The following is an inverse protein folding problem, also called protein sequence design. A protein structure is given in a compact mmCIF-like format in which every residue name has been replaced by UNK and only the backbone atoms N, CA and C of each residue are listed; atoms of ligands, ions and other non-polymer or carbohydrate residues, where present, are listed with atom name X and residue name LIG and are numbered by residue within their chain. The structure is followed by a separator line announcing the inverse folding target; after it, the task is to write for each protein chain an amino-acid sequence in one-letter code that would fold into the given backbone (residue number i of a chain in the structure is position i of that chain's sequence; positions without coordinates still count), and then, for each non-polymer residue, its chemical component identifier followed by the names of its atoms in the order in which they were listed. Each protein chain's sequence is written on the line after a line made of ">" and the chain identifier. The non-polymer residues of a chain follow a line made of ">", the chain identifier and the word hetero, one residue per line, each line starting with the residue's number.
data_IF_330055114750
#
_entry.id   IF_330055114750
#
_cell.length_a   1.000
_cell.length_b   1.000
_cell.length_c   1.000
_cell.angle_alpha   90.00
_cell.angle_beta   90.00
_cell.angle_gamma   90.00
#
_symmetry.space_group_name_H-M   'P 1'
#
loop_
_entity.id
_entity.type
_entity.pdbx_description
1 polymer ?
#
# COMPACT_ATOMS: atom_id res chain seq x y z
N UNK A 1 -33.21 36.51 13.06
CA UNK A 1 -32.54 36.91 13.98
C UNK A 1 -30.79 36.99 13.43
N UNK A 2 -30.40 37.32 13.24
CA UNK A 2 -29.06 37.45 13.10
C UNK A 2 -27.84 36.98 14.35
N UNK A 3 -27.04 36.31 14.34
CA UNK A 3 -26.53 36.24 15.60
C UNK A 3 -25.35 37.14 16.01
N UNK A 4 -25.61 37.95 17.09
CA UNK A 4 -25.08 39.16 17.63
C UNK A 4 -24.03 39.25 17.28
N UNK A 5 -22.79 39.77 16.70
CA UNK A 5 -21.40 39.71 16.28
C UNK A 5 -20.70 40.35 17.46
N UNK A 6 -21.45 41.15 18.15
CA UNK A 6 -21.25 42.26 19.00
C UNK A 6 -20.96 41.43 20.37
N UNK A 7 -21.93 40.39 20.64
CA UNK A 7 -21.70 39.54 21.90
C UNK A 7 -20.12 38.95 21.93
N UNK A 8 -19.50 38.34 20.90
CA UNK A 8 -17.85 37.82 21.00
C UNK A 8 -16.83 38.97 21.36
N UNK A 9 -17.39 40.15 20.84
CA UNK A 9 -15.58 41.01 21.48
C UNK A 9 -15.58 41.23 23.15
N UNK A 10 -17.08 40.70 23.77
CA UNK A 10 -17.12 41.33 25.34
C UNK A 10 -16.36 39.83 26.32
N UNK A 11 -16.11 38.43 25.15
CA UNK A 11 -16.14 37.67 25.96
C UNK A 11 -13.86 38.24 26.54
N UNK A 12 -13.51 37.90 27.28
CA UNK A 12 -12.00 37.52 28.17
C UNK A 12 -11.33 37.22 27.20
N UNK A 13 -10.03 37.01 26.94
CA UNK A 13 -8.93 36.12 26.46
C UNK A 13 -9.32 34.52 26.69
N UNK A 14 -9.33 34.49 28.26
CA UNK A 14 -9.55 33.23 28.69
C UNK A 14 -11.15 32.06 28.64
N UNK A 15 -12.09 33.14 28.20
CA UNK A 15 -13.43 32.52 27.89
C UNK A 15 -13.23 32.22 26.16
N UNK A 16 -12.53 33.12 25.42
CA UNK A 16 -12.10 32.73 24.02
C UNK A 16 -11.62 31.44 23.87
N UNK A 17 -10.36 31.01 25.08
CA UNK A 17 -9.41 30.04 24.56
C UNK A 17 -10.77 28.52 25.07
N UNK A 18 -11.61 29.18 26.16
CA UNK A 18 -12.53 27.90 26.34
C UNK A 18 -13.28 27.72 25.57
N UNK A 19 -13.61 28.61 24.50
CA UNK A 19 -14.51 28.02 23.46
C UNK A 19 -13.83 27.62 22.22
N UNK A 20 -12.69 27.99 22.04
CA UNK A 20 -10.97 27.65 20.60
C UNK A 20 -10.78 26.43 20.99
N UNK A 21 -10.42 25.89 22.38
CA UNK A 21 -10.22 24.22 22.89
C UNK A 21 -11.22 23.46 22.81
N UNK A 22 -13.12 23.39 22.75
CA UNK A 22 -13.48 22.52 22.29
C UNK A 22 -13.79 22.43 20.71
N UNK A 23 -13.66 23.97 19.82
CA UNK A 23 -13.35 23.56 18.64
C UNK A 23 -12.40 22.88 17.66
N UNK A 24 -11.18 23.42 18.17
CA UNK A 24 -10.16 22.31 17.77
C UNK A 24 -9.92 21.33 18.13
N UNK A 25 -10.59 20.41 19.35
CA UNK A 25 -10.90 19.01 19.79
C UNK A 25 -11.56 18.34 19.07
N UNK A 26 -12.83 19.14 18.35
CA UNK A 26 -13.68 18.59 17.40
C UNK A 26 -13.14 18.16 16.37
N UNK A 27 -12.43 19.56 15.35
CA UNK A 27 -11.55 19.08 14.45
C UNK A 27 -11.02 18.02 14.37
N UNK A 28 -9.86 18.12 15.24
CA UNK A 28 -9.19 16.64 15.90
C UNK A 28 -10.00 15.69 15.42
N UNK A 29 -11.16 15.57 16.41
CA UNK A 29 -12.27 13.70 16.45
C UNK A 29 -12.48 13.75 14.67
N UNK A 30 -13.22 14.99 14.33
CA UNK A 30 -13.76 14.84 12.79
C UNK A 30 -12.48 14.15 11.88
N UNK A 31 -10.89 14.92 12.03
CA UNK A 31 -9.96 14.09 11.29
C UNK A 31 -9.46 12.59 11.91
N UNK A 32 -9.82 11.95 12.82
CA UNK A 32 -9.71 11.23 12.84
C UNK A 32 -10.41 10.09 12.80
N UNK A 33 -11.46 10.56 12.39
CA UNK A 33 -12.70 9.64 12.30
C UNK A 33 -13.14 9.78 11.02
N UNK A 34 -12.79 10.71 10.01
CA UNK A 34 -12.51 10.75 8.28
C UNK A 34 -11.26 9.68 8.40
N UNK A 35 -10.21 9.55 8.60
CA UNK A 35 -9.45 8.83 8.48
C UNK A 35 -9.07 7.63 9.05
N UNK A 36 -10.24 7.12 10.25
CA UNK A 36 -10.97 5.33 10.13
C UNK A 36 -11.95 4.79 8.64
N UNK A 37 -12.68 5.78 8.35
CA UNK A 37 -13.96 5.67 7.49
C UNK A 37 -12.94 5.37 6.39
N UNK A 38 -11.77 6.12 5.81
CA UNK A 38 -10.97 6.33 4.54
C UNK A 38 -10.29 4.69 4.61
N UNK A 39 -9.93 4.40 5.79
CA UNK A 39 -9.21 3.25 5.84
C UNK A 39 -9.91 1.95 5.71
N UNK A 40 -11.42 2.03 6.32
CA UNK A 40 -12.37 1.11 5.67
C UNK A 40 -12.96 0.61 4.44
N UNK A 41 -12.34 2.43 3.70
CA UNK A 41 -13.30 1.97 2.21
C UNK A 41 -12.11 1.43 1.49
N UNK A 42 -10.21 1.70 1.75
CA UNK A 42 -9.12 1.07 1.39
C UNK A 42 -9.14 -0.27 1.24
N UNK A 43 -9.00 -0.91 2.27
CA UNK A 43 -9.11 -1.97 2.50
C UNK A 43 -10.35 -2.98 2.67
N UNK A 44 -11.42 -2.58 2.31
CA UNK A 44 -12.73 -3.07 2.12
C UNK A 44 -13.10 -4.91 1.95
N UNK A 45 -12.26 -4.96 0.75
CA UNK A 45 -11.80 -6.22 0.19
C UNK A 45 -11.25 -6.81 1.40
N UNK A 46 -10.27 -6.50 2.10
CA UNK A 46 -9.48 -7.15 2.95
C UNK A 46 -10.26 -8.01 4.35
N UNK A 47 -11.06 -6.80 4.65
CA UNK A 47 -12.22 -7.12 5.71
C UNK A 47 -13.38 -7.76 5.38
N UNK A 48 -13.76 -7.80 4.26
CA UNK A 48 -14.30 -8.57 3.38
C UNK A 48 -13.98 -10.42 3.61
N UNK A 49 -12.81 -10.39 3.27
CA UNK A 49 -11.98 -11.71 3.17
C UNK A 49 -11.80 -12.39 4.62
N UNK A 50 -11.54 -11.45 5.36
CA UNK A 50 -12.45 -11.86 6.90
C UNK A 50 -13.10 -11.95 7.71
N UNK A 51 -14.12 -10.58 7.35
CA UNK A 51 -15.74 -11.08 8.31
C UNK A 51 -16.37 -11.12 7.13
N UNK A 52 -16.99 -11.24 6.36
CA UNK A 52 -17.99 -10.99 5.06
C UNK A 52 -19.06 -11.09 6.19
N UNK A 53 -19.98 -9.34 6.17
CA UNK A 53 -21.57 -9.43 6.64
C UNK A 53 -21.22 -9.00 7.78
N UNK A 54 -20.41 -8.78 8.74
CA UNK A 54 -20.07 -7.92 9.98
C UNK A 54 -20.06 -6.43 10.23
N UNK A 55 -21.09 -5.93 10.67
CA UNK A 55 -20.81 -4.46 10.90
C UNK A 55 -19.50 -3.95 11.91
N UNK A 56 -18.36 -3.78 10.89
CA UNK A 56 -16.84 -3.45 11.41
C UNK A 56 -16.96 -2.17 12.23
N UNK A 57 -16.13 -2.72 13.71
CA UNK A 57 -16.37 -1.43 14.83
C UNK A 57 -15.04 -0.84 14.75
N UNK A 58 -14.99 0.29 15.03
CA UNK A 58 -13.80 1.44 14.67
C UNK A 58 -12.04 0.63 15.74
N UNK A 59 -12.72 -0.42 16.67
CA UNK A 59 -11.54 -1.21 16.77
C UNK A 59 -10.79 -2.03 15.98
N UNK A 60 -12.23 -3.03 15.44
CA UNK A 60 -11.56 -3.79 14.49
C UNK A 60 -10.69 -3.06 13.14
N UNK A 61 -11.79 -1.91 12.75
CA UNK A 61 -11.21 -1.21 11.39
C UNK A 61 -9.05 -0.78 11.87
N UNK A 62 -9.02 -0.61 13.00
CA UNK A 62 -7.66 -0.28 13.27
C UNK A 62 -6.46 -1.66 13.59
N UNK A 63 -7.49 -2.43 14.08
CA UNK A 63 -6.21 -3.93 14.43
C UNK A 63 -5.87 -4.68 12.81
N UNK A 64 -7.24 -4.55 12.33
CA UNK A 64 -6.92 -5.54 10.84
C UNK A 64 -5.98 -4.52 10.06
N UNK A 65 -5.98 -3.12 10.14
CA UNK A 65 -5.47 -2.79 8.98
C UNK A 65 -4.07 -2.59 9.76
N UNK A 66 -3.66 -2.63 10.94
CA UNK A 66 -2.03 -3.04 11.46
C UNK A 66 -1.54 -4.11 10.61
N UNK A 67 -2.70 -5.19 11.37
CA UNK A 67 -2.21 -6.61 10.65
C UNK A 67 -1.75 -6.74 9.26
N UNK A 68 -3.02 -6.16 8.19
CA UNK A 68 -2.34 -5.82 6.80
C UNK A 68 -1.35 -5.18 6.65
N UNK A 69 -0.72 -3.99 7.22
CA UNK A 69 0.50 -2.67 6.85
C UNK A 69 1.37 -4.43 7.56
N UNK A 70 1.41 -4.89 8.51
CA UNK A 70 2.51 -5.39 9.17
C UNK A 70 2.64 -6.96 7.90
N UNK A 71 2.16 -7.51 7.72
CA UNK A 71 1.82 -8.32 6.68
C UNK A 71 2.24 -7.91 5.04
N UNK A 72 1.88 -6.69 4.73
CA UNK A 72 2.36 -5.81 3.75
C UNK A 72 4.08 -5.60 3.94
N UNK A 73 4.19 -5.14 5.21
CA UNK A 73 5.92 -4.61 5.12
C UNK A 73 6.89 -5.33 5.16
N UNK A 74 6.38 -7.12 5.68
CA UNK A 74 7.11 -8.35 5.87
C UNK A 74 6.83 -9.01 4.71
N UNK A 75 6.06 -8.81 3.79
CA UNK A 75 5.66 -9.25 2.30
C UNK A 75 5.49 -7.82 1.10
N UNK A 76 6.74 -7.24 1.20
CA UNK A 76 6.35 -5.81 -0.25
C UNK A 76 6.14 -6.87 -1.34
N UNK A 77 4.90 -5.88 -1.62
CA UNK A 77 3.77 -5.93 -2.81
C UNK A 77 4.15 -6.32 -4.36
N UNK A 78 6.00 -5.91 -4.32
CA UNK A 78 6.52 -6.98 -5.19
C UNK A 78 6.43 -8.29 -5.45
N UNK A 79 5.85 -8.99 -4.04
CA UNK A 79 5.03 -10.39 -4.45
C UNK A 79 3.87 -10.57 -5.01
N UNK A 80 2.74 -9.64 -5.19
CA UNK A 80 1.73 -9.95 -6.19
C UNK A 80 2.12 -9.47 -7.40
N UNK A 81 2.97 -8.34 -7.92
CA UNK A 81 3.36 -8.51 -9.09
C UNK A 81 4.47 -9.84 -9.57
N UNK A 82 5.13 -10.08 -8.68
CA UNK A 82 5.75 -11.66 -9.11
C UNK A 82 4.99 -12.55 -9.13
N UNK A 83 3.69 -13.04 -8.37
CA UNK A 83 3.06 -13.75 -8.10
C UNK A 83 2.03 -14.01 -9.49
N UNK A 84 1.55 -12.90 -9.76
CA UNK A 84 0.76 -12.60 -11.19
C UNK A 84 1.66 -13.06 -12.43
N UNK A 85 2.92 -12.68 -12.48
CA UNK A 85 3.79 -12.57 -13.56
C UNK A 85 4.37 -14.11 -13.75
N UNK A 86 4.54 -14.96 -12.23
CA UNK A 86 4.84 -16.50 -12.40
C UNK A 86 3.58 -17.48 -12.67
N UNK A 87 2.53 -16.77 -12.31
CA UNK A 87 1.47 -17.74 -12.43
C UNK A 87 1.17 -17.99 -14.44
N UNK A 88 0.90 -16.33 -15.07
CA UNK A 88 0.45 -15.94 -16.51
C UNK A 88 1.81 -16.69 -16.97
N UNK A 89 3.70 -17.18 -16.81
CA UNK A 89 4.43 -17.87 -16.98
C UNK A 89 4.30 -18.95 -17.17
N UNK A 90 3.65 -19.62 -15.74
CA UNK A 90 3.28 -21.13 -15.80
C UNK A 90 2.15 -21.44 -16.66
N UNK A 91 1.09 -20.50 -16.55
CA UNK A 91 0.14 -21.07 -18.03
C UNK A 91 0.68 -20.77 -18.94
N UNK A 92 1.23 -20.13 -19.74
CA UNK A 92 1.88 -19.86 -20.59
C UNK A 92 2.73 -21.11 -21.49
N UNK A 93 3.93 -21.39 -20.45
CA UNK A 93 4.32 -23.09 -20.62
C UNK A 93 3.40 -23.98 -20.54
N UNK A 94 2.72 -23.97 -19.77
CA UNK A 94 2.16 -24.70 -20.06
C UNK A 94 0.99 -25.08 -21.17
N UNK A 95 0.64 -23.94 -22.34
CA UNK A 95 -0.02 -24.09 -22.76
C UNK A 95 0.39 -24.00 -24.18
N UNK A 96 1.63 -24.04 -23.89
CA UNK A 96 3.36 -23.98 -24.96
C UNK A 96 3.19 -25.71 -25.08
N UNK A 97 3.86 -26.65 -23.93
CA UNK A 97 3.75 -28.15 -23.63
C UNK A 97 2.89 -28.22 -24.29
N UNK A 98 0.92 -28.22 -24.47
CA UNK A 98 -0.46 -28.67 -24.86
C UNK A 98 0.18 -28.57 -26.37
N UNK A 99 0.43 -27.34 -26.73
CA UNK A 99 0.05 -26.95 -28.07
C UNK A 99 1.10 -27.95 -29.05
N UNK A 100 2.53 -28.36 -28.53
CA UNK A 100 3.59 -29.43 -28.80
C UNK A 100 3.35 -30.49 -28.76
N UNK A 101 2.38 -31.06 -27.51
CA UNK A 101 1.95 -32.60 -27.74
C UNK A 101 0.64 -32.97 -28.55
N UNK A 102 -0.53 -32.21 -28.91
CA UNK A 102 -1.05 -32.15 -30.21
C UNK A 102 -1.03 -32.21 -31.03
N UNK A 103 0.29 -31.13 -32.11
CA UNK A 103 0.83 -31.29 -33.09
C UNK A 103 1.90 -32.08 -33.14
N UNK A 104 1.93 -33.27 -32.10
CA UNK A 104 3.29 -34.10 -32.16
C UNK A 104 4.85 -33.71 -32.60
N UNK A 105 4.82 -32.46 -31.64
CA UNK A 105 6.18 -32.04 -32.22
C UNK A 105 7.20 -32.66 -31.10
N UNK A 106 8.76 -32.75 -32.14
CA UNK A 106 9.44 -33.62 -31.18
C UNK A 106 9.52 -33.55 -29.84
N UNK A 107 9.92 -34.41 -29.13
CA UNK A 107 10.04 -34.54 -28.00
C UNK A 107 11.64 -33.58 -27.43
N UNK A 108 12.75 -33.45 -28.18
CA UNK A 108 13.65 -32.85 -28.02
C UNK A 108 13.09 -31.48 -28.01
N UNK A 109 12.23 -30.65 -28.29
CA UNK A 109 11.67 -29.34 -29.09
C UNK A 109 11.07 -29.03 -27.17
N UNK A 110 10.06 -30.17 -26.50
CA UNK A 110 9.68 -29.89 -25.65
C UNK A 110 10.67 -29.65 -24.21
N UNK A 111 12.39 -30.94 -24.32
CA UNK A 111 12.74 -30.93 -23.37
C UNK A 111 13.43 -29.75 -23.42
N UNK A 112 13.47 -29.30 -24.66
CA UNK A 112 14.88 -27.91 -24.93
C UNK A 112 13.91 -26.55 -24.01
N UNK A 113 12.77 -26.45 -24.56
CA UNK A 113 11.57 -25.55 -23.66
C UNK A 113 11.53 -25.61 -22.68
N UNK A 114 11.71 -26.30 -22.21
CA UNK A 114 11.20 -26.64 -20.36
C UNK A 114 12.68 -26.31 -19.63
N UNK A 115 13.72 -26.81 -20.33
CA UNK A 115 14.98 -26.58 -20.03
C UNK A 115 15.65 -25.06 -20.17
N UNK A 116 14.96 -24.41 -20.59
CA UNK A 116 14.91 -22.76 -20.59
C UNK A 116 14.15 -21.79 -20.15
N UNK A 117 12.92 -22.24 -19.79
CA UNK A 117 12.30 -21.91 -18.22
C UNK A 117 12.55 -22.13 -17.36
N UNK A 118 12.98 -23.47 -16.76
CA UNK A 118 13.52 -23.96 -15.77
C UNK A 118 14.97 -22.88 -15.60
N UNK A 119 15.84 -22.53 -16.47
CA UNK A 119 17.44 -21.40 -16.61
C UNK A 119 16.75 -20.30 -15.71
N UNK A 120 15.50 -19.54 -16.75
CA UNK A 120 15.54 -18.44 -16.33
C UNK A 120 14.56 -18.39 -14.88
N UNK A 121 14.50 -19.18 -14.56
CA UNK A 121 13.06 -19.10 -13.14
C UNK A 121 14.93 -19.45 -12.07
N UNK A 122 15.50 -19.82 -12.24
CA UNK A 122 16.76 -20.03 -11.17
C UNK A 122 17.39 -18.46 -10.80
N UNK A 123 17.79 -17.69 -12.16
CA UNK A 123 18.47 -16.51 -12.67
C UNK A 123 17.69 -15.36 -12.05
N UNK A 124 16.21 -15.14 -11.77
CA UNK A 124 15.65 -14.44 -11.31
C UNK A 124 15.53 -14.21 -9.66
N UNK A 125 16.29 -15.68 -8.99
CA UNK A 125 16.31 -16.06 -7.49
C UNK A 125 17.66 -15.56 -7.26
N UNK A 126 18.38 -15.06 -7.82
CA UNK A 126 19.99 -14.76 -7.79
C UNK A 126 20.10 -13.38 -7.32
N UNK A 127 18.83 -12.22 -8.28
CA UNK A 127 19.26 -11.22 -8.32
C UNK A 127 18.27 -9.90 -7.55
N UNK A 128 18.23 -10.58 -6.53
CA UNK A 128 18.84 -9.45 -5.37
C UNK A 128 19.52 -8.65 -4.74
N UNK A 129 20.48 -8.53 -5.79
CA UNK A 129 21.17 -7.44 -5.93
C UNK A 129 22.02 -7.42 -7.51
N UNK A 130 21.18 -6.27 -8.15
CA UNK A 130 22.10 -5.73 -9.57
C UNK A 130 21.14 -5.58 -11.05
N UNK A 131 20.04 -5.78 -10.93
CA UNK A 131 19.37 -5.36 -12.83
C UNK A 131 18.99 -4.13 -12.55
N UNK A 132 19.73 -2.91 -12.16
CA UNK A 132 18.48 -1.41 -12.61
C UNK A 132 19.92 -1.44 -13.90
N UNK A 133 19.37 -1.30 -15.29
CA UNK A 133 20.27 -0.46 -16.23
C UNK A 133 19.57 -0.58 -17.62
N UNK A 134 18.39 0.30 -17.78
CA UNK A 134 19.07 1.20 -19.30
C UNK A 134 18.15 2.26 -19.39
N UNK A 135 18.08 3.50 -18.72
CA UNK A 135 18.15 4.75 -19.51
C UNK A 135 18.76 5.61 -19.08
N UNK A 136 19.31 5.86 -20.14
CA UNK A 136 20.41 7.21 -19.80
C UNK A 136 19.57 8.41 -20.07
N UNK A 137 19.46 9.67 -19.14
CA UNK A 137 19.66 11.31 -19.86
C UNK A 137 20.49 11.74 -18.51
N UNK A 138 21.48 12.73 -18.76
CA UNK A 138 22.44 13.43 -17.70
C UNK A 138 21.58 14.55 -17.62
N UNK A 139 21.65 15.26 -15.96
CA UNK A 139 22.60 16.05 -15.70
C UNK A 139 23.37 16.73 -14.52
N UNK A 140 23.83 17.37 -13.82
CA UNK A 140 24.13 17.57 -12.12
C UNK A 140 23.37 18.09 -11.39
N UNK A 141 22.83 18.43 -10.17
CA UNK A 141 23.21 19.43 -9.25
C UNK A 141 23.05 19.04 -7.95
N UNK A 142 24.04 19.68 -6.69
CA UNK A 142 24.43 19.71 -5.71
C UNK A 142 23.77 19.48 -4.56
N UNK A 143 24.83 18.93 -3.81
CA UNK A 143 24.46 17.98 -2.13
C UNK A 143 23.37 19.14 -1.18
N UNK A 144 22.16 18.53 -0.53
CA UNK A 144 21.73 19.65 0.34
C UNK A 144 21.31 18.53 1.66
N UNK A 145 22.15 18.57 2.49
CA UNK A 145 22.13 17.78 4.06
C UNK A 145 20.73 17.96 4.44
N UNK A 146 19.53 17.06 4.28
CA UNK A 146 18.25 17.41 5.11
C UNK A 146 17.96 16.27 6.26
N UNK A 147 18.49 16.57 7.32
CA UNK A 147 18.32 16.28 8.44
C UNK A 147 16.50 15.58 8.89
N UNK A 148 16.42 14.44 8.81
CA UNK A 148 15.02 14.25 9.39
C UNK A 148 14.71 14.96 10.89
N UNK A 149 14.12 16.19 10.46
CA UNK A 149 13.48 16.89 12.00
C UNK A 149 12.49 15.93 12.29
N UNK A 150 12.32 14.84 12.99
CA UNK A 150 11.53 14.34 13.93
C UNK A 150 10.69 15.28 14.49
N UNK A 151 9.28 15.28 13.58
CA UNK A 151 8.61 16.32 14.27
C UNK A 151 7.81 15.51 15.35
N UNK A 152 8.44 15.87 16.86
CA UNK A 152 7.78 15.35 18.08
C UNK A 152 6.44 15.77 17.57
N UNK A 153 5.56 14.84 18.00
CA UNK A 153 4.32 14.73 18.13
C UNK A 153 4.54 15.30 19.33
N UNK A 154 3.52 16.72 19.60
CA UNK A 154 3.19 17.26 20.94
C UNK A 154 1.53 16.91 20.95
N UNK A 155 1.49 16.54 22.28
CA UNK A 155 -0.27 16.57 22.55
C UNK A 155 -0.51 17.91 22.75
N UNK A 156 -2.01 18.43 22.12
CA UNK A 156 -2.60 19.56 22.81
C UNK A 156 -3.06 19.64 24.09
#
# INVERSE_FOLDING_TARGET
>A
MAPNILALEILTPKEKNRLRKPMVEKLRRDRINSSIEQLKVLLEKEFQRHQPNSKLEKADILEMTVSYLKYSQTFPSSQHLQQDYSEGYSWCLKEALQFLSLHSANMETQTKLLRHFQRSQVAAKDSNSSAASCFSNQAPAKQAVLKPSSSLWRPW
#
